data_IF_295531137440
#
_entry.id   IF_295531137440
#
_cell.length_a   1.000
_cell.length_b   1.000
_cell.length_c   1.000
_cell.angle_alpha   90.00
_cell.angle_beta   90.00
_cell.angle_gamma   90.00
#
_symmetry.space_group_name_H-M   'P 1'
#
loop_
_entity.id
_entity.type
_entity.pdbx_description
1 polymer ?
#
# COMPACT_ATOMS: atom_id res chain seq x y z
N UNK A 1 -2.05 -12.19 -17.88
CA UNK A 1 -1.26 -11.54 -18.66
C UNK A 1 -1.93 -10.00 -18.67
N UNK A 2 -1.95 -9.19 -18.46
CA UNK A 2 -2.39 -7.81 -19.37
C UNK A 2 -2.28 -6.54 -18.17
N UNK A 3 -1.22 -6.64 -17.06
CA UNK A 3 -0.88 -5.75 -16.24
C UNK A 3 0.81 -5.36 -16.24
N UNK A 4 1.33 -3.95 -16.51
CA UNK A 4 2.38 -3.58 -16.23
C UNK A 4 2.69 -3.16 -14.47
N UNK A 5 3.92 -4.04 -14.23
CA UNK A 5 4.00 -3.72 -12.64
C UNK A 5 4.97 -3.40 -12.84
N UNK A 6 4.58 -2.36 -11.72
CA UNK A 6 6.89 -1.54 -11.21
C UNK A 6 6.71 -2.20 -9.64
N UNK A 7 7.65 -2.93 -9.24
CA UNK A 7 7.81 -3.55 -8.12
C UNK A 7 8.85 -2.74 -7.30
N UNK A 8 8.81 -2.47 -6.12
CA UNK A 8 9.59 -1.06 -5.42
C UNK A 8 9.47 -2.66 -4.08
N UNK A 9 10.77 -1.80 -3.23
CA UNK A 9 11.00 -2.60 -1.75
C UNK A 9 11.22 -1.93 -0.74
N UNK A 10 11.01 -0.48 -0.83
CA UNK A 10 10.69 0.12 0.24
C UNK A 10 9.90 1.92 -0.49
N UNK A 11 9.38 2.23 0.69
CA UNK A 11 8.43 3.17 1.17
C UNK A 11 9.10 4.63 0.56
N UNK A 12 10.56 4.76 0.43
CA UNK A 12 10.93 5.83 -0.54
C UNK A 12 10.87 5.37 -2.10
N UNK A 13 11.07 4.57 -2.13
CA UNK A 13 11.06 4.38 -4.10
C UNK A 13 9.47 4.06 -4.07
N UNK A 14 8.52 3.44 -3.31
CA UNK A 14 7.14 3.69 -3.54
C UNK A 14 6.64 5.10 -3.71
N UNK A 15 6.58 5.90 -3.05
CA UNK A 15 6.69 7.05 -3.20
C UNK A 15 7.34 7.89 -3.90
N UNK A 16 8.05 7.73 -4.57
CA UNK A 16 8.76 8.23 -5.82
C UNK A 16 8.10 7.82 -7.06
N UNK A 17 7.79 6.29 -6.65
CA UNK A 17 6.62 5.83 -8.11
C UNK A 17 5.11 6.45 -8.29
N UNK A 18 5.06 6.94 -7.05
CA UNK A 18 3.73 7.01 -6.76
C UNK A 18 3.64 8.54 -7.42
N UNK A 19 3.97 9.50 -6.85
CA UNK A 19 4.36 10.73 -7.66
C UNK A 19 4.74 11.12 -8.79
N UNK A 20 5.23 9.64 -9.81
CA UNK A 20 5.05 10.11 -11.43
C UNK A 20 4.40 9.30 -11.96
N UNK A 21 3.82 8.49 -11.44
CA UNK A 21 3.27 7.16 -11.88
C UNK A 21 1.13 7.09 -11.38
N UNK A 22 0.56 7.15 -12.16
CA UNK A 22 -0.45 6.94 -11.88
C UNK A 22 -0.79 5.03 -11.87
N UNK A 23 -1.37 4.82 -10.97
CA UNK A 23 -1.46 3.38 -10.94
C UNK A 23 -3.36 2.83 -10.58
N UNK A 24 -3.84 1.61 -11.03
CA UNK A 24 -4.84 1.37 -11.24
C UNK A 24 -5.30 0.27 -9.87
N UNK A 25 -4.36 -0.32 -9.66
CA UNK A 25 -4.20 -1.19 -7.81
C UNK A 25 -2.77 -1.04 -7.38
N UNK A 26 -2.79 -0.66 -6.09
CA UNK A 26 -1.59 -1.10 -4.94
C UNK A 26 -1.63 -2.37 -4.28
N UNK A 27 -0.66 -3.37 -4.62
CA UNK A 27 -0.47 -4.46 -3.57
C UNK A 27 0.38 -3.91 -2.32
N UNK A 28 0.33 -3.79 -1.26
CA UNK A 28 1.31 -3.05 -0.20
C UNK A 28 1.43 -3.90 1.07
N UNK A 29 2.74 -4.26 1.03
CA UNK A 29 3.10 -5.13 2.50
C UNK A 29 3.29 -4.23 3.51
N UNK A 30 2.69 -4.05 4.69
CA UNK A 30 3.06 -3.77 5.98
C UNK A 30 4.63 -3.51 6.47
N UNK A 31 5.68 -4.57 6.39
CA UNK A 31 6.92 -4.78 6.98
C UNK A 31 7.98 -4.07 5.71
N UNK A 32 8.14 -2.84 5.72
CA UNK A 32 8.97 -2.46 5.03
C UNK A 32 10.36 -1.82 5.19
N UNK A 33 11.81 -1.82 4.53
CA UNK A 33 12.89 -1.85 5.46
C UNK A 33 13.04 0.07 6.41
N UNK A 34 12.38 0.80 5.44
CA UNK A 34 12.37 2.12 5.74
C UNK A 34 11.04 2.42 6.31
N UNK A 35 10.35 1.54 7.08
CA UNK A 35 8.93 2.26 7.77
C UNK A 35 7.95 1.47 7.54
N UNK A 36 6.88 1.75 8.04
CA UNK A 36 5.80 0.97 8.07
C UNK A 36 4.33 0.66 7.08
N UNK A 37 4.00 0.32 6.05
CA UNK A 37 3.53 0.41 4.77
C UNK A 37 1.50 1.09 5.15
N UNK A 38 1.50 1.34 6.44
CA UNK A 38 0.26 1.34 6.67
C UNK A 38 0.08 3.27 6.59
N UNK A 39 1.66 3.55 6.86
CA UNK A 39 1.56 5.44 6.81
C UNK A 39 1.87 5.98 5.07
N UNK A 40 2.12 4.92 4.58
CA UNK A 40 2.12 5.30 2.87
C UNK A 40 0.70 5.55 2.52
N UNK A 41 0.25 4.54 2.97
CA UNK A 41 -1.53 4.22 2.81
C UNK A 41 -2.55 5.22 3.34
N UNK A 42 -2.10 6.03 4.42
CA UNK A 42 -2.39 6.79 5.41
C UNK A 42 -2.12 8.43 4.43
N UNK A 43 -0.91 8.60 3.88
CA UNK A 43 -0.40 9.57 3.32
C UNK A 43 -1.36 9.64 1.83
N UNK A 44 -1.29 8.79 0.90
CA UNK A 44 -1.98 9.09 0.14
C UNK A 44 -3.58 8.87 0.33
N UNK A 45 -4.09 8.35 1.16
CA UNK A 45 -5.94 8.66 1.62
C UNK A 45 -5.94 10.01 2.00
N UNK A 46 -5.04 10.31 2.48
CA UNK A 46 -4.69 12.10 3.05
C UNK A 46 -4.70 12.96 2.17
N UNK A 47 -4.26 12.95 0.45
CA UNK A 47 -4.16 13.22 -0.54
C UNK A 47 -5.33 13.25 -1.48
N UNK A 48 -6.63 12.64 -0.82
CA UNK A 48 -7.69 12.56 -1.88
C UNK A 48 -7.83 11.21 -2.82
N UNK A 49 -6.56 10.61 -3.05
CA UNK A 49 -6.56 9.70 -3.76
C UNK A 49 -6.91 8.33 -3.40
N UNK A 50 -7.62 7.63 -4.24
CA UNK A 50 -8.42 6.55 -4.36
C UNK A 50 -8.45 5.31 -5.23
N UNK A 51 -6.71 5.50 -4.81
CA UNK A 51 -6.57 4.01 -6.27
C UNK A 51 -6.79 3.03 -5.25
N UNK A 52 -7.26 1.83 -5.43
CA UNK A 52 -7.67 0.67 -4.58
C UNK A 52 -6.24 -0.19 -4.37
N UNK A 53 -6.10 -0.60 -3.15
CA UNK A 53 -4.96 -0.99 -2.54
C UNK A 53 -5.21 -2.47 -1.45
N UNK A 54 -4.52 -3.82 -1.57
CA UNK A 54 -4.97 -4.43 -1.31
C UNK A 54 -3.32 -4.43 0.02
N UNK A 55 -3.31 -5.09 0.96
CA UNK A 55 -2.70 -5.43 1.47
C UNK A 55 -2.36 -6.62 1.53
N UNK A 56 -0.99 -6.88 1.41
CA UNK A 56 -0.39 -8.41 1.07
C UNK A 56 1.03 -8.66 2.11
N UNK A 57 0.51 -9.55 3.14
CA UNK A 57 1.82 -9.26 3.86
C UNK A 57 1.97 -10.18 5.22
N UNK A 58 2.89 -11.22 5.38
CA UNK A 58 3.24 -12.11 6.31
C UNK A 58 2.88 -11.88 7.92
N UNK A 59 2.25 -10.53 7.97
CA UNK A 59 1.60 -10.69 9.07
C UNK A 59 -0.04 -10.60 9.34
N UNK A 60 -0.03 -11.96 10.21
CA UNK A 60 -1.52 -12.28 10.06
C UNK A 60 -2.33 -12.04 11.85
N UNK A 61 -2.42 -10.90 12.31
CA UNK A 61 -2.70 -10.75 13.67
C UNK A 61 -4.54 -10.11 13.07
N UNK A 62 -5.48 -10.32 13.27
CA UNK A 62 -6.40 -9.47 13.48
C UNK A 62 -6.56 -7.91 13.61
N UNK A 63 -5.52 -7.45 14.54
CA UNK A 63 -5.39 -6.36 14.80
C UNK A 63 -4.99 -4.97 13.55
N UNK A 64 -4.10 -6.13 12.95
CA UNK A 64 -3.43 -5.36 12.23
C UNK A 64 -4.44 -5.39 10.34
N UNK A 65 -5.06 -6.65 10.83
CA UNK A 65 -5.81 -6.48 9.42
C UNK A 65 -7.31 -5.22 9.80
N UNK A 66 -7.24 -5.21 11.22
CA UNK A 66 -8.64 -3.76 11.53
C UNK A 66 -7.92 -2.59 11.21
N UNK A 67 -7.01 -2.42 11.62
CA UNK A 67 -5.90 -1.46 11.31
C UNK A 67 -5.76 -0.86 10.18
N UNK A 68 -5.43 -1.68 8.95
CA UNK A 68 -5.38 -1.89 7.85
C UNK A 68 -7.05 -1.14 6.82
N UNK A 69 -8.07 -1.85 7.28
CA UNK A 69 -9.25 -1.76 6.62
C UNK A 69 -9.94 -0.46 7.15
N UNK A 70 -9.42 -0.04 8.35
CA UNK A 70 -9.63 1.62 8.88
C UNK A 70 -8.93 2.75 8.04
N UNK A 71 -7.21 2.06 7.81
CA UNK A 71 -6.68 3.11 7.08
C UNK A 71 -7.37 3.52 5.69
N UNK A 72 -8.09 2.56 5.06
CA UNK A 72 -8.63 2.81 3.79
C UNK A 72 -7.87 1.60 2.93
N UNK A 73 -7.56 0.68 3.01
CA UNK A 73 -7.37 -0.28 2.37
C UNK A 73 -8.72 -1.02 1.78
N UNK A 74 -8.73 -1.80 0.26
CA UNK A 74 -9.99 -2.60 -0.13
C UNK A 74 -10.02 -3.96 0.63
N UNK A 75 -9.18 -4.33 0.97
CA UNK A 75 -8.89 -5.78 1.33
C UNK A 75 -7.39 -6.02 2.21
N UNK A 76 -7.43 -7.61 2.68
CA UNK A 76 -6.32 -7.71 3.54
C UNK A 76 -5.93 -9.46 2.92
N UNK A 77 -4.65 -9.79 2.86
CA UNK A 77 -4.23 -11.00 2.05
C UNK A 77 -3.21 -11.30 3.29
#
# INVERSE_FOLDING_TARGET
>A
DGHAVDWVQSLRFAEASFRTTTYDLILLDLMLPDGHGLDFLKTIRASGNSTPVIILTARDQVSDRIEGLNAGADDYL
#
